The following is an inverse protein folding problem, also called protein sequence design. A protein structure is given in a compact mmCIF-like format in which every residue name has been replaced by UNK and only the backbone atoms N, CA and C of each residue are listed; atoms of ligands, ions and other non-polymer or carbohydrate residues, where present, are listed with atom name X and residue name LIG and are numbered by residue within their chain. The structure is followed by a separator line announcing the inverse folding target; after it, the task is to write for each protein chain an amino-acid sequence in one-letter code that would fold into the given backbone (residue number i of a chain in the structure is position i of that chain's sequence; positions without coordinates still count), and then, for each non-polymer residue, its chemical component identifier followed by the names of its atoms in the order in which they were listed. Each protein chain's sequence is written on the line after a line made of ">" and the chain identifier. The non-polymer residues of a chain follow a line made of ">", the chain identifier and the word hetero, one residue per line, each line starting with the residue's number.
data_IF_769666822618
#
_entry.id   IF_769666822618
#
_cell.length_a   1.000
_cell.length_b   1.000
_cell.length_c   1.000
_cell.angle_alpha   90.00
_cell.angle_beta   90.00
_cell.angle_gamma   90.00
#
_symmetry.space_group_name_H-M   'P 1'
#
loop_
_entity.id
_entity.type
_entity.pdbx_description
1 polymer ?
#
# COMPACT_ATOMS: atom_id res chain seq x y z
N UNK A 1 -14.36 20.57 -2.56
CA UNK A 1 -13.94 19.93 -1.41
C UNK A 1 -13.45 19.26 -0.96
N UNK A 2 -13.36 18.00 -2.00
CA UNK A 2 -11.88 17.03 -1.99
C UNK A 2 -10.66 17.90 -1.81
N UNK A 3 -9.86 18.28 -2.88
CA UNK A 3 -8.64 19.62 -2.27
C UNK A 3 -9.06 19.82 -1.48
N UNK A 4 -9.31 20.42 -0.54
CA UNK A 4 -9.25 21.14 0.52
C UNK A 4 -9.00 19.65 1.93
N UNK A 5 -9.65 18.54 1.48
CA UNK A 5 -9.11 17.54 2.66
C UNK A 5 -7.76 17.08 2.43
N UNK A 6 -7.47 17.07 0.91
CA UNK A 6 -6.09 16.46 0.41
C UNK A 6 -5.23 17.52 1.17
N UNK A 7 -5.28 18.57 0.79
CA UNK A 7 -4.67 19.61 1.89
C UNK A 7 -4.20 19.78 3.08
N UNK A 8 -5.37 19.42 3.99
CA UNK A 8 -5.17 19.36 5.63
C UNK A 8 -4.77 17.77 5.70
N UNK A 9 -4.41 16.34 5.29
CA UNK A 9 -3.86 15.13 5.25
C UNK A 9 -2.16 15.59 4.93
N UNK A 10 -2.39 16.24 3.63
CA UNK A 10 -0.77 16.79 3.44
C UNK A 10 0.46 17.85 5.00
N UNK A 11 -1.01 18.64 5.24
CA UNK A 11 -0.32 19.58 6.29
C UNK A 11 0.16 18.95 7.59
N UNK A 12 -0.51 17.58 7.78
CA UNK A 12 -0.56 16.98 9.02
C UNK A 12 0.87 16.07 8.22
N UNK A 13 1.54 15.61 7.22
CA UNK A 13 2.92 15.01 7.45
C UNK A 13 3.86 16.17 7.89
N UNK A 14 4.39 15.74 9.09
CA UNK A 14 6.08 16.84 9.43
C UNK A 14 6.95 16.14 9.55
N UNK A 15 7.79 16.83 10.09
CA UNK A 15 9.75 16.14 10.03
C UNK A 15 9.69 15.16 11.09
N UNK A 16 8.74 15.22 12.06
CA UNK A 16 8.52 14.51 13.46
C UNK A 16 7.75 13.30 13.07
N UNK A 17 6.79 13.04 11.88
CA UNK A 17 5.46 12.45 11.45
C UNK A 17 5.56 12.57 9.82
N UNK A 18 6.52 12.04 9.20
CA UNK A 18 6.80 11.64 7.82
C UNK A 18 5.98 11.14 7.28
N UNK A 19 5.39 11.22 6.17
CA UNK A 19 4.48 10.38 5.20
C UNK A 19 6.04 9.08 5.24
N UNK A 20 5.10 8.02 5.67
CA UNK A 20 6.43 6.40 4.80
C UNK A 20 5.38 5.69 3.77
N UNK A 21 5.80 5.58 2.73
CA UNK A 21 5.70 4.18 1.52
C UNK A 21 5.23 3.55 2.83
N UNK A 22 4.07 2.51 1.97
CA UNK A 22 3.56 1.32 3.11
C UNK A 22 4.74 0.04 3.28
N UNK A 23 5.82 0.07 1.84
CA UNK A 23 6.88 -1.05 2.11
C UNK A 23 7.44 -0.74 3.55
N UNK A 24 7.81 0.35 4.05
CA UNK A 24 8.48 0.58 5.18
C UNK A 24 7.78 0.63 6.53
N UNK A 25 6.19 0.56 6.32
CA UNK A 25 5.87 0.61 7.62
C UNK A 25 5.95 -0.92 8.37
N UNK A 26 6.09 -0.57 9.75
CA UNK A 26 6.41 -1.57 10.69
C UNK A 26 5.20 -2.70 11.10
N UNK A 27 5.72 -3.54 11.59
CA UNK A 27 4.43 -4.65 12.24
C UNK A 27 3.38 -4.61 11.24
N UNK A 28 3.75 -5.01 10.10
CA UNK A 28 2.83 -5.53 8.31
C UNK A 28 3.67 -6.76 8.40
N UNK A 29 2.80 -7.83 7.78
CA UNK A 29 3.51 -9.00 7.59
C UNK A 29 4.08 -8.86 6.15
N UNK A 30 5.21 -9.18 6.29
CA UNK A 30 6.29 -9.25 4.73
C UNK A 30 5.56 -9.60 3.80
N UNK A 31 4.17 -10.85 3.73
CA UNK A 31 4.28 -11.42 2.67
C UNK A 31 2.55 -10.33 1.93
N UNK A 32 2.17 -9.83 3.28
CA UNK A 32 0.88 -8.76 3.37
C UNK A 32 1.87 -7.42 2.42
N UNK A 33 2.62 -7.21 3.00
CA UNK A 33 3.78 -5.73 2.39
C UNK A 33 3.31 -6.10 0.51
N UNK A 34 4.63 -7.21 0.07
CA UNK A 34 4.66 -7.25 -1.18
C UNK A 34 2.96 -7.71 -1.73
N UNK A 35 2.08 -8.29 -1.42
CA UNK A 35 0.61 -8.22 -1.92
C UNK A 35 0.16 -6.91 -2.14
N UNK A 36 0.43 -5.99 -1.52
CA UNK A 36 -0.28 -4.65 -1.26
C UNK A 36 0.50 -3.93 -2.06
N UNK A 37 1.81 -4.21 -2.26
CA UNK A 37 3.06 -3.27 -3.25
C UNK A 37 2.79 -3.36 -4.76
N UNK A 38 2.61 -4.80 -4.77
CA UNK A 38 2.58 -5.05 -6.23
C UNK A 38 0.77 -4.96 -6.78
N UNK A 39 -0.39 -4.90 -5.67
CA UNK A 39 -1.18 -4.52 -5.85
C UNK A 39 -1.72 -2.82 -6.14
N UNK A 40 -0.84 -2.01 -5.55
CA UNK A 40 -0.66 -0.69 -5.38
C UNK A 40 0.31 -0.05 -6.51
N UNK A 41 1.30 -0.79 -7.22
CA UNK A 41 2.30 0.03 -8.25
C UNK A 41 1.53 1.23 -8.82
N UNK A 42 2.52 2.11 -9.10
CA UNK A 42 2.42 3.27 -9.34
C UNK A 42 2.40 2.95 -10.99
N UNK A 43 2.92 2.32 -11.56
CA UNK A 43 3.46 1.83 -12.68
C UNK A 43 2.22 0.79 -12.93
N UNK A 44 0.96 0.65 -13.80
CA UNK A 44 0.32 0.02 -14.24
C UNK A 44 0.25 -0.80 -14.38
N UNK A 45 1.63 -1.36 -15.56
CA UNK A 45 1.86 -2.57 -16.02
C UNK A 45 2.66 -3.01 -15.34
N UNK A 46 3.31 -2.81 -14.27
CA UNK A 46 3.95 -3.56 -13.02
C UNK A 46 2.68 -4.13 -11.96
N UNK A 47 1.38 -3.35 -12.52
CA UNK A 47 0.67 -3.44 -11.32
C UNK A 47 -0.18 -4.73 -11.40
N UNK A 48 -0.34 -5.81 -10.14
CA UNK A 48 -1.16 -6.99 -10.66
C UNK A 48 -2.25 -7.19 -10.72
N UNK A 49 -2.60 -8.01 -11.13
CA UNK A 49 -4.05 -8.28 -11.55
C UNK A 49 -4.83 -9.21 -9.97
N UNK A 50 -6.39 -8.82 -10.05
CA UNK A 50 -7.08 -9.48 -8.85
C UNK A 50 -6.74 -10.66 -9.08
N UNK A 51 -6.42 -11.87 -10.08
CA UNK A 51 -6.38 -13.05 -10.28
C UNK A 51 -5.09 -13.10 -9.70
N UNK A 52 -3.71 -12.79 -10.42
CA UNK A 52 -2.67 -13.12 -9.78
C UNK A 52 -2.53 -12.44 -7.78
N UNK A 53 -3.22 -11.49 -7.64
CA UNK A 53 -3.59 -11.30 -6.26
C UNK A 53 -3.76 -12.51 -5.43
N UNK A 54 -5.03 -12.91 -5.73
CA UNK A 54 -5.28 -14.35 -5.18
C UNK A 54 -4.62 -15.52 -4.90
N UNK A 55 -3.89 -15.49 -5.74
CA UNK A 55 -2.59 -16.58 -5.95
C UNK A 55 -1.66 -16.53 -5.28
N UNK A 56 -1.57 -15.12 -4.85
CA UNK A 56 -0.59 -14.97 -3.89
C UNK A 56 -0.02 -15.31 -2.57
N UNK A 57 0.95 -15.81 -1.34
CA UNK A 57 0.93 -16.86 -0.50
C UNK A 57 0.53 -16.74 0.79
N UNK A 58 0.52 -15.03 1.04
CA UNK A 58 -0.59 -14.30 1.73
C UNK A 58 -2.03 -14.76 1.96
N UNK A 59 -2.61 -15.41 0.63
CA UNK A 59 -4.02 -15.90 0.86
C UNK A 59 -4.16 -17.45 1.51
N UNK A 60 -2.72 -18.48 1.17
CA UNK A 60 -2.77 -19.69 1.00
C UNK A 60 -3.18 -20.64 2.31
N UNK A 61 -3.39 -19.97 3.00
CA UNK A 61 -4.20 -20.18 4.70
C UNK A 61 -5.48 -19.93 5.01
N UNK A 62 -5.96 -18.71 3.91
CA UNK A 62 -7.30 -18.11 3.80
C UNK A 62 -8.24 -19.02 3.10
N UNK A 63 -7.49 -19.59 1.64
CA UNK A 63 -8.33 -19.87 0.58
C UNK A 63 -7.71 -21.66 0.15
#
# INVERSE_FOLDING_TARGET
>A
PWAQLFTVIAKGFIKEFPREPFALWKDIEPEFKDLVGNMTNIDSKRQITARKALSHQWFADIL
#
